data_IF_429481671581
#
_entry.id   IF_429481671581
#
_cell.length_a   1.000
_cell.length_b   1.000
_cell.length_c   1.000
_cell.angle_alpha   90.00
_cell.angle_beta   90.00
_cell.angle_gamma   90.00
#
_symmetry.space_group_name_H-M   'P 1'
#
loop_
_entity.id
_entity.type
_entity.pdbx_description
1 polymer ?
#
# COMPACT_ATOMS: atom_id res chain seq x y z
N UNK A 1 66.38 -67.60 5.39
CA UNK A 1 65.68 -66.79 5.02
C UNK A 1 65.37 -66.39 6.96
N UNK A 2 65.86 -65.68 7.18
CA UNK A 2 65.06 -64.77 8.60
C UNK A 2 64.79 -63.68 8.32
N UNK A 3 63.79 -62.94 9.41
CA UNK A 3 63.35 -63.30 10.97
C UNK A 3 62.09 -63.03 11.06
N UNK A 4 61.22 -63.89 12.49
CA UNK A 4 60.94 -62.57 13.60
C UNK A 4 60.31 -61.78 13.94
N UNK A 5 59.63 -61.93 15.05
CA UNK A 5 58.59 -60.82 15.89
C UNK A 5 59.07 -59.72 16.35
N UNK A 6 58.58 -58.17 16.69
CA UNK A 6 58.57 -58.01 17.55
C UNK A 6 57.48 -56.92 17.86
N UNK A 7 56.77 -56.49 19.13
CA UNK A 7 55.55 -55.58 19.44
C UNK A 7 56.43 -54.19 19.55
N UNK A 8 55.46 -53.02 19.70
CA UNK A 8 55.09 -52.56 21.44
C UNK A 8 53.77 -51.82 21.49
N UNK A 9 53.12 -52.05 22.83
CA UNK A 9 52.83 -50.65 23.43
C UNK A 9 52.14 -50.12 23.86
N UNK A 10 50.92 -50.14 24.29
CA UNK A 10 50.10 -49.55 25.86
C UNK A 10 50.08 -48.09 25.57
N UNK A 11 49.35 -47.46 26.38
CA UNK A 11 47.87 -47.48 27.64
C UNK A 11 46.79 -46.59 27.71
N UNK A 12 45.86 -47.58 28.72
CA UNK A 12 44.97 -46.63 28.89
C UNK A 12 44.93 -45.89 30.13
N UNK A 13 43.71 -44.76 29.87
CA UNK A 13 42.54 -44.31 30.66
C UNK A 13 43.19 -43.28 32.16
N UNK A 14 42.43 -41.90 32.17
CA UNK A 14 41.88 -41.37 32.96
C UNK A 14 40.54 -40.71 33.16
N UNK A 15 39.86 -41.02 33.95
CA UNK A 15 38.88 -39.71 34.45
C UNK A 15 39.09 -38.80 35.56
N UNK A 16 38.70 -37.41 35.82
CA UNK A 16 37.67 -37.29 37.03
C UNK A 16 36.60 -36.05 36.76
N UNK A 17 35.23 -36.29 37.10
CA UNK A 17 34.96 -36.10 38.88
C UNK A 17 34.74 -34.71 39.50
N UNK A 18 33.28 -34.31 39.48
CA UNK A 18 32.82 -33.65 40.51
C UNK A 18 33.09 -32.62 41.26
N UNK A 19 32.58 -31.54 41.58
CA UNK A 19 31.99 -30.85 42.73
C UNK A 19 31.71 -29.40 43.00
N UNK A 20 29.73 -29.18 44.04
CA UNK A 20 29.82 -28.42 44.40
C UNK A 20 29.04 -26.90 44.35
N UNK A 21 28.12 -26.38 44.72
CA UNK A 21 27.63 -25.81 45.86
C UNK A 21 27.46 -24.29 45.91
N UNK A 22 25.96 -23.67 46.32
CA UNK A 22 25.45 -22.50 47.36
C UNK A 22 25.77 -20.95 46.28
N UNK A 23 24.57 -20.73 46.72
CA UNK A 23 23.81 -19.83 47.51
C UNK A 23 22.57 -18.95 46.91
N UNK A 24 22.00 -18.45 47.46
CA UNK A 24 20.88 -17.70 47.49
C UNK A 24 21.12 -16.42 48.40
N UNK A 25 20.88 -15.20 47.60
CA UNK A 25 20.75 -14.03 48.56
C UNK A 25 19.45 -12.69 47.91
N UNK A 26 18.77 -13.02 48.35
CA UNK A 26 18.19 -11.45 48.30
C UNK A 26 18.73 -10.09 48.61
N UNK A 27 18.24 -8.72 48.27
CA UNK A 27 18.06 -8.05 49.05
C UNK A 27 17.04 -6.90 48.31
N UNK A 28 15.86 -6.42 49.13
CA UNK A 28 15.92 -4.88 49.37
C UNK A 28 15.54 -3.94 48.28
N UNK A 29 14.06 -3.67 48.63
CA UNK A 29 13.95 -2.51 47.55
C UNK A 29 14.53 -1.15 48.43
N UNK A 30 15.03 -0.62 47.33
CA UNK A 30 15.43 1.13 47.79
C UNK A 30 14.75 1.60 46.74
N UNK A 31 14.47 2.65 47.00
CA UNK A 31 13.65 3.94 46.34
C UNK A 31 14.89 5.49 45.88
N UNK A 32 15.24 5.22 44.54
CA UNK A 32 15.40 6.49 43.35
C UNK A 32 16.09 6.04 42.12
N UNK A 33 14.86 6.67 41.53
CA UNK A 33 15.29 6.84 40.47
C UNK A 33 15.83 6.44 39.42
N UNK A 34 16.39 6.94 38.38
CA UNK A 34 16.23 5.85 36.55
C UNK A 34 17.59 5.76 35.63
N UNK A 35 18.36 5.45 36.56
CA UNK A 35 19.78 5.15 35.22
C UNK A 35 20.74 4.18 36.40
N UNK A 36 20.20 2.82 36.03
CA UNK A 36 20.88 1.27 36.53
C UNK A 36 20.66 0.24 35.08
N UNK A 37 20.65 0.72 34.60
CA UNK A 37 20.06 -0.52 33.31
C UNK A 37 21.42 -0.54 32.51
N UNK A 38 22.35 0.24 32.54
CA UNK A 38 23.91 -0.26 31.50
C UNK A 38 24.49 -1.36 31.87
N UNK A 39 24.35 -2.09 33.19
CA UNK A 39 25.18 -3.23 33.49
C UNK A 39 24.86 -4.65 33.41
N UNK A 40 23.15 -4.81 32.70
CA UNK A 40 22.97 -5.89 32.41
C UNK A 40 23.04 -6.67 31.00
N UNK A 41 24.28 -6.16 30.39
CA UNK A 41 24.30 -5.73 28.50
C UNK A 41 25.13 -6.73 28.37
N UNK A 42 25.97 -7.70 29.87
CA UNK A 42 26.96 -8.39 28.80
C UNK A 42 26.31 -10.14 28.90
N UNK A 43 24.96 -10.24 29.64
CA UNK A 43 24.55 -11.85 29.57
C UNK A 43 23.60 -11.60 28.37
N UNK A 44 22.98 -10.61 27.83
CA UNK A 44 21.67 -10.88 26.98
C UNK A 44 22.79 -11.07 25.70
N UNK A 45 23.95 -10.45 25.21
CA UNK A 45 24.47 -10.62 24.05
C UNK A 45 25.15 -12.13 23.75
N UNK A 46 25.62 -13.20 25.18
CA UNK A 46 25.88 -14.50 25.09
C UNK A 46 24.45 -15.57 24.78
N UNK A 47 22.73 -14.91 25.29
CA UNK A 47 22.17 -15.69 24.58
C UNK A 47 21.75 -15.13 23.45
N UNK A 48 21.70 -14.25 22.73
CA UNK A 48 21.30 -13.62 21.53
C UNK A 48 22.45 -14.34 20.45
N UNK A 49 23.53 -14.58 20.93
CA UNK A 49 24.42 -15.28 19.86
C UNK A 49 23.78 -16.76 19.67
N UNK A 50 23.53 -17.23 21.06
CA UNK A 50 23.63 -19.13 20.69
C UNK A 50 22.00 -19.63 20.05
N UNK A 51 21.19 -18.40 19.85
CA UNK A 51 20.21 -18.59 19.04
C UNK A 51 20.02 -18.46 17.53
N UNK A 52 20.88 -17.80 17.32
CA UNK A 52 21.21 -17.86 15.53
C UNK A 52 20.10 -17.06 14.95
N UNK A 53 19.64 -16.28 15.06
CA UNK A 53 18.73 -15.18 15.01
C UNK A 53 19.69 -14.13 14.06
N UNK A 54 19.50 -14.67 12.89
CA UNK A 54 20.50 -14.51 11.83
C UNK A 54 19.76 -12.39 11.07
N UNK A 55 20.52 -11.73 10.69
CA UNK A 55 20.41 -10.65 10.08
C UNK A 55 19.84 -10.51 9.58
N UNK A 56 18.47 -11.19 8.83
CA UNK A 56 16.79 -11.10 9.07
C UNK A 56 16.32 -10.64 9.63
N UNK A 57 16.56 -10.76 11.02
CA UNK A 57 15.54 -9.97 12.30
C UNK A 57 15.56 -8.80 12.47
N UNK A 58 17.01 -8.13 11.97
CA UNK A 58 17.18 -6.71 12.09
C UNK A 58 16.93 -5.70 11.53
N UNK A 59 17.02 -6.90 9.96
CA UNK A 59 16.37 -5.98 8.64
C UNK A 59 14.83 -5.83 8.82
N UNK A 60 14.49 -6.97 9.54
CA UNK A 60 13.07 -6.81 9.60
C UNK A 60 11.98 -6.06 10.34
N UNK A 61 12.87 -5.85 11.68
CA UNK A 61 12.85 -4.91 12.67
C UNK A 61 13.17 -3.18 12.19
N UNK A 62 13.75 -3.00 11.56
CA UNK A 62 14.49 -1.58 10.25
C UNK A 62 13.34 -1.51 9.44
N UNK A 63 12.59 -2.08 8.76
CA UNK A 63 11.72 -2.41 7.62
C UNK A 63 10.48 -1.84 8.50
N UNK A 64 10.23 -2.82 9.76
CA UNK A 64 8.62 -2.18 10.20
C UNK A 64 9.10 -0.91 10.94
N UNK A 65 9.86 -0.87 11.31
CA UNK A 65 10.45 1.07 12.00
C UNK A 65 10.23 2.23 10.71
N UNK A 66 10.92 1.68 9.09
CA UNK A 66 10.31 2.62 8.27
C UNK A 66 8.79 2.54 7.97
N UNK A 67 8.11 1.69 7.85
CA UNK A 67 6.95 1.57 7.73
C UNK A 67 6.19 2.58 8.46
N UNK A 68 6.13 2.20 9.79
CA UNK A 68 5.78 2.98 10.87
C UNK A 68 5.49 4.30 10.90
N UNK A 69 7.13 4.83 10.48
CA UNK A 69 7.58 6.51 10.37
C UNK A 69 6.71 6.51 8.87
N UNK A 70 6.75 5.90 7.68
CA UNK A 70 5.83 6.38 6.78
C UNK A 70 4.40 6.69 6.97
N UNK A 71 4.07 5.47 7.56
CA UNK A 71 2.50 5.67 8.02
C UNK A 71 2.07 6.56 9.12
N UNK A 72 3.43 6.80 9.52
CA UNK A 72 3.00 8.40 10.43
C UNK A 72 3.10 9.66 9.66
N UNK A 73 4.11 9.82 9.30
CA UNK A 73 4.54 10.90 7.56
C UNK A 73 2.76 10.92 7.40
N UNK A 74 2.04 9.98 6.59
CA UNK A 74 1.22 9.58 6.02
C UNK A 74 -0.28 10.53 6.81
N UNK A 75 -0.22 9.57 8.13
CA UNK A 75 -1.36 10.29 8.89
C UNK A 75 -1.15 11.74 9.14
N UNK A 76 0.11 12.13 9.57
CA UNK A 76 -0.12 13.60 9.86
C UNK A 76 -0.61 14.89 8.66
N UNK A 77 0.19 14.58 7.28
CA UNK A 77 -0.02 14.82 6.30
C UNK A 77 -1.91 14.81 6.01
N UNK A 78 -2.36 13.83 5.99
CA UNK A 78 -3.74 13.51 5.84
C UNK A 78 -4.69 13.83 6.83
N UNK A 79 -4.05 13.65 7.89
CA UNK A 79 -5.02 14.39 9.49
C UNK A 79 -5.29 15.86 9.54
N UNK A 80 -4.52 16.81 8.25
CA UNK A 80 -4.61 18.16 8.47
C UNK A 80 -5.68 18.53 7.33
N UNK A 81 -6.20 17.73 6.56
CA UNK A 81 -7.52 18.47 6.01
C UNK A 81 -8.43 18.02 6.48
N UNK A 82 -8.56 17.55 7.25
CA UNK A 82 -10.18 16.95 8.55
C UNK A 82 -10.49 17.86 9.49
N UNK A 83 -10.06 18.76 9.55
CA UNK A 83 -10.09 20.05 10.44
C UNK A 83 -10.51 21.46 9.87
N UNK A 84 -11.40 21.38 9.14
CA UNK A 84 -11.80 22.56 8.77
C UNK A 84 -13.48 22.83 8.19
N UNK A 85 -14.10 21.65 8.77
CA UNK A 85 -15.85 21.32 8.77
C UNK A 85 -15.82 20.48 10.35
N UNK A 86 -16.55 21.33 11.06
CA UNK A 86 -16.94 21.57 12.20
C UNK A 86 -16.87 22.21 13.41
N UNK A 87 -17.48 23.46 13.59
CA UNK A 87 -17.96 23.95 14.59
C UNK A 87 -18.98 25.24 14.40
N UNK A 88 -19.97 24.80 14.63
CA UNK A 88 -20.88 25.70 15.00
C UNK A 88 -21.53 25.22 16.46
N UNK A 89 -21.40 25.99 17.10
CA UNK A 89 -22.41 25.74 18.65
C UNK A 89 -23.33 26.89 18.24
N UNK A 90 -24.80 25.94 18.39
CA UNK A 90 -25.64 27.42 18.71
C UNK A 90 -25.93 27.46 20.13
N UNK A 91 -26.73 28.38 20.83
CA UNK A 91 -27.55 28.85 21.67
C UNK A 91 -26.64 29.11 22.91
N UNK A 92 -27.55 29.97 23.24
CA UNK A 92 -28.18 30.33 24.78
C UNK A 92 -26.99 31.36 25.87
N UNK A 93 -27.30 32.44 25.97
CA UNK A 93 -27.18 33.58 27.41
C UNK A 93 -27.68 34.42 27.42
N UNK A 94 -28.65 34.65 27.43
CA UNK A 94 -29.16 36.16 28.64
C UNK A 94 -28.85 37.09 28.37
N UNK A 95 -29.66 38.53 28.45
CA UNK A 95 -30.29 39.45 29.38
C UNK A 95 -29.01 40.33 30.03
N UNK A 96 -29.40 41.64 29.05
CA UNK A 96 -29.78 43.00 29.93
C UNK A 96 -30.12 44.23 29.25
N UNK A 97 -31.04 44.95 29.56
CA UNK A 97 -31.43 45.85 29.18
C UNK A 97 -31.04 47.45 29.19
N UNK A 98 -31.71 47.94 27.95
CA UNK A 98 -31.45 49.79 28.61
C UNK A 98 -32.53 50.26 27.18
N UNK A 99 -33.80 50.99 27.73
CA UNK A 99 -34.21 52.52 27.58
C UNK A 99 -34.26 52.50 26.10
N UNK A 100 -36.10 52.83 25.78
CA UNK A 100 -36.60 53.60 25.37
C UNK A 100 -36.12 54.35 23.33
N UNK A 101 -37.88 54.22 23.05
CA UNK A 101 -38.02 55.36 21.92
C UNK A 101 -38.26 54.58 20.87
N UNK A 102 -40.31 54.87 21.27
CA UNK A 102 -40.86 55.46 19.88
C UNK A 102 -41.51 54.61 18.44
N UNK A 103 -42.97 54.74 18.23
CA UNK A 103 -43.58 53.72 17.76
C UNK A 103 -43.52 54.33 15.94
N UNK A 104 -43.23 53.61 15.33
CA UNK A 104 -43.99 53.92 13.71
C UNK A 104 -44.58 52.87 12.61
N UNK A 105 -45.32 52.39 12.03
CA UNK A 105 -45.48 51.57 11.22
C UNK A 105 -45.33 52.05 9.90
N UNK A 106 -44.50 51.52 8.88
CA UNK A 106 -44.40 51.63 7.17
C UNK A 106 -44.32 50.90 6.64
N UNK A 107 -44.64 49.78 5.65
CA UNK A 107 -44.32 49.27 4.39
C UNK A 107 -43.10 48.28 4.35
N UNK A 108 -43.25 47.33 3.35
CA UNK A 108 -42.38 46.21 3.27
C UNK A 108 -41.64 46.84 1.86
N UNK A 109 -40.39 47.14 1.91
CA UNK A 109 -39.43 47.20 0.41
C UNK A 109 -39.25 45.82 0.12
N UNK A 110 -39.62 45.66 -0.97
CA UNK A 110 -39.28 44.64 -2.32
C UNK A 110 -37.94 44.56 -2.46
N UNK A 111 -37.01 43.14 -1.78
CA UNK A 111 -35.58 43.34 -1.83
C UNK A 111 -35.70 42.91 -3.11
N UNK A 112 -35.32 43.58 -4.06
CA UNK A 112 -34.80 43.45 -5.61
C UNK A 112 -33.76 42.07 -5.19
N UNK A 113 -33.65 41.46 -5.67
CA UNK A 113 -32.23 40.53 -5.40
C UNK A 113 -31.54 40.92 -6.58
N UNK A 114 -30.22 41.47 -6.39
CA UNK A 114 -29.20 41.88 -7.42
C UNK A 114 -28.98 40.30 -8.10
N UNK A 115 -28.98 40.15 -9.03
CA UNK A 115 -28.63 39.12 -10.33
C UNK A 115 -26.96 39.09 -9.75
N UNK A 116 -26.20 37.86 -9.65
CA UNK A 116 -24.86 38.11 -9.83
C UNK A 116 -24.62 38.64 -11.19
N UNK A 117 -23.92 39.28 -11.61
CA UNK A 117 -23.34 39.86 -12.79
C UNK A 117 -22.53 38.59 -12.95
N UNK A 118 -22.36 37.70 -14.43
CA UNK A 118 -21.87 36.71 -14.88
C UNK A 118 -20.35 37.05 -14.86
N UNK A 119 -19.92 36.12 -14.17
CA UNK A 119 -18.44 35.45 -13.92
C UNK A 119 -18.91 34.25 -14.69
N UNK A 120 -18.94 33.70 -16.13
CA UNK A 120 -19.11 32.42 -15.95
C UNK A 120 -17.60 31.52 -16.25
N UNK A 121 -17.80 31.18 -15.05
CA UNK A 121 -16.36 30.04 -14.83
C UNK A 121 -16.78 28.99 -15.75
N UNK A 122 -16.41 28.81 -16.89
CA UNK A 122 -16.35 27.76 -17.95
C UNK A 122 -15.81 26.35 -17.19
N UNK A 123 -16.39 25.19 -17.29
CA UNK A 123 -16.52 24.09 -16.41
C UNK A 123 -15.23 23.78 -17.02
N UNK A 124 -14.08 23.14 -15.94
CA UNK A 124 -12.78 22.92 -16.18
C UNK A 124 -13.00 21.37 -16.86
N UNK A 125 -12.19 21.69 -18.17
CA UNK A 125 -12.14 20.73 -19.06
C UNK A 125 -11.76 19.25 -18.55
N UNK A 126 -12.25 18.33 -18.89
CA UNK A 126 -11.78 16.72 -17.91
C UNK A 126 -10.36 17.21 -18.74
N UNK A 127 -9.52 15.64 -18.37
CA UNK A 127 -8.50 15.01 -18.95
C UNK A 127 -8.77 14.27 -19.84
N UNK A 128 -10.07 13.97 -19.89
CA UNK A 128 -9.84 12.96 -21.42
C UNK A 128 -10.29 14.28 -22.55
N UNK A 129 -11.39 14.93 -22.20
CA UNK A 129 -11.81 16.21 -23.13
C UNK A 129 -10.49 17.02 -23.82
N UNK A 130 -9.66 17.61 -22.89
CA UNK A 130 -8.46 18.16 -23.51
C UNK A 130 -7.68 17.16 -24.56
N UNK A 131 -7.47 15.45 -24.20
CA UNK A 131 -6.83 14.45 -24.97
C UNK A 131 -8.10 14.36 -26.19
N UNK A 132 -8.67 14.47 -26.34
CA UNK A 132 -9.99 14.45 -27.29
C UNK A 132 -9.88 15.41 -28.09
N UNK A 133 -9.61 16.54 -27.56
CA UNK A 133 -9.50 18.06 -28.33
C UNK A 133 -7.60 18.38 -29.17
N UNK A 134 -7.01 17.42 -28.85
CA UNK A 134 -5.72 16.90 -29.01
C UNK A 134 -5.37 15.84 -30.14
N UNK A 135 -6.63 15.24 -30.39
CA UNK A 135 -6.24 14.34 -31.63
C UNK A 135 -5.99 13.07 -31.12
N UNK A 136 -6.47 12.18 -29.59
CA UNK A 136 -6.09 11.21 -28.90
C UNK A 136 -7.30 10.21 -28.96
N UNK A 137 -7.06 8.98 -29.96
CA UNK A 137 -8.03 7.79 -30.04
C UNK A 137 -8.23 7.15 -29.05
N UNK A 138 -9.15 7.77 -28.37
CA UNK A 138 -9.62 6.81 -27.17
C UNK A 138 -10.11 5.39 -27.67
N UNK A 139 -10.93 5.49 -28.50
CA UNK A 139 -11.14 3.78 -29.26
C UNK A 139 -10.07 2.84 -29.49
N UNK A 140 -9.29 3.56 -30.23
CA UNK A 140 -8.24 2.54 -30.63
C UNK A 140 -7.36 2.21 -29.12
N UNK A 141 -7.08 3.27 -28.18
CA UNK A 141 -6.52 3.24 -27.17
C UNK A 141 -7.55 2.21 -26.50
N UNK A 142 -8.67 1.91 -25.89
CA UNK A 142 -9.57 1.02 -25.70
C UNK A 142 -9.43 -0.42 -26.04
N UNK A 143 -9.22 -0.22 -27.60
CA UNK A 143 -9.06 -1.69 -28.51
C UNK A 143 -8.06 -2.33 -27.85
N UNK A 144 -6.52 -1.36 -27.58
CA UNK A 144 -5.38 -1.99 -27.11
C UNK A 144 -5.40 -1.76 -25.45
N UNK A 145 -6.00 -1.92 -24.76
CA UNK A 145 -6.23 -1.88 -23.39
C UNK A 145 -6.88 -3.59 -23.25
N UNK A 146 -7.70 -4.10 -23.96
CA UNK A 146 -8.67 -5.09 -24.14
C UNK A 146 -7.68 -6.34 -24.32
N UNK A 147 -6.33 -5.66 -25.74
CA UNK A 147 -5.71 -6.69 -25.72
C UNK A 147 -4.89 -7.40 -24.07
N UNK A 148 -4.35 -5.91 -23.74
CA UNK A 148 -3.39 -6.04 -22.32
C UNK A 148 -4.13 -6.54 -21.25
N UNK A 149 -5.70 -6.48 -20.90
CA UNK A 149 -6.32 -7.45 -20.11
C UNK A 149 -6.29 -8.67 -20.51
N UNK A 150 -6.35 -8.99 -22.10
CA UNK A 150 -6.19 -10.58 -22.21
C UNK A 150 -4.91 -11.66 -21.76
N UNK A 151 -4.07 -10.16 -22.18
CA UNK A 151 -2.00 -10.93 -21.88
C UNK A 151 -2.38 -11.06 -20.12
N UNK A 152 -2.93 -10.16 -20.02
CA UNK A 152 -2.38 -10.01 -17.92
C UNK A 152 -3.21 -11.41 -17.61
N UNK A 153 -4.49 -11.85 -17.52
CA UNK A 153 -4.75 -12.55 -17.36
C UNK A 153 -4.46 -14.02 -18.09
N UNK A 154 -3.53 -14.34 -19.26
CA UNK A 154 -3.30 -15.54 -19.71
C UNK A 154 -1.91 -15.51 -18.88
N UNK A 155 -1.29 -14.43 -18.56
CA UNK A 155 0.13 -14.38 -17.91
C UNK A 155 0.45 -14.90 -16.51
N UNK A 156 -1.18 -14.83 -15.73
CA UNK A 156 -1.40 -14.39 -14.59
C UNK A 156 -1.49 -15.71 -14.60
N UNK A 157 -2.39 -16.70 -15.03
CA UNK A 157 -2.86 -17.62 -15.36
C UNK A 157 -1.86 -18.92 -15.39
N UNK A 158 -1.42 -18.59 -15.86
CA UNK A 158 0.21 -19.75 -16.14
C UNK A 158 1.21 -19.36 -15.40
N UNK A 159 1.16 -18.09 -14.85
CA UNK A 159 2.22 -17.87 -13.76
C UNK A 159 3.76 -17.38 -14.14
N UNK A 160 3.36 -16.71 -15.64
CA UNK A 160 4.52 -16.20 -16.72
C UNK A 160 5.00 -14.73 -15.47
N UNK A 161 5.68 -14.58 -15.04
CA UNK A 161 7.13 -13.69 -14.57
C UNK A 161 7.44 -12.89 -15.27
N UNK A 162 7.71 -13.32 -16.71
CA UNK A 162 8.66 -12.61 -17.21
C UNK A 162 7.93 -12.40 -17.92
N UNK A 163 6.36 -12.70 -19.10
CA UNK A 163 5.58 -11.65 -19.31
C UNK A 163 4.73 -10.55 -18.39
N UNK A 164 4.55 -11.04 -17.40
CA UNK A 164 3.82 -9.96 -16.28
C UNK A 164 4.71 -8.73 -16.62
N UNK A 165 6.03 -8.98 -16.07
CA UNK A 165 7.22 -8.09 -15.71
C UNK A 165 7.43 -6.58 -17.33
N UNK A 166 7.03 -7.33 -18.34
CA UNK A 166 6.90 -6.63 -19.59
C UNK A 166 5.91 -5.63 -19.91
N UNK A 167 4.49 -5.64 -19.03
CA UNK A 167 3.68 -4.70 -19.19
C UNK A 167 3.22 -4.08 -18.12
N UNK A 168 4.05 -4.67 -17.14
CA UNK A 168 3.39 -4.03 -15.33
C UNK A 168 4.65 -3.10 -15.18
N UNK A 169 4.09 -1.62 -14.03
CA UNK A 169 5.07 -0.89 -13.76
C UNK A 169 6.12 -2.31 -12.25
N UNK A 170 6.94 -2.20 -11.91
CA UNK A 170 8.02 -2.68 -10.67
C UNK A 170 6.79 -2.72 -9.93
N UNK A 171 5.80 -1.78 -9.22
CA UNK A 171 4.67 -2.08 -7.71
C UNK A 171 3.63 -2.88 -8.32
N UNK A 172 3.10 -2.78 -9.93
CA UNK A 172 2.29 -3.74 -9.64
C UNK A 172 2.95 -5.24 -9.81
N UNK A 173 4.00 -5.34 -10.61
CA UNK A 173 4.20 -6.93 -10.55
C UNK A 173 4.58 -7.40 -9.36
N UNK A 174 5.48 -6.71 -8.37
CA UNK A 174 5.38 -6.83 -7.53
C UNK A 174 4.34 -7.86 -6.32
N UNK A 175 2.76 -6.52 -6.51
CA UNK A 175 1.79 -7.06 -6.12
C UNK A 175 1.42 -8.60 -6.76
N UNK A 176 1.46 -8.41 -7.61
CA UNK A 176 1.06 -9.76 -8.65
C UNK A 176 1.66 -10.88 -8.22
N UNK A 177 3.15 -11.03 -8.03
CA UNK A 177 4.42 -11.65 -7.43
C UNK A 177 3.98 -12.36 -6.51
N UNK A 178 2.99 -11.18 -5.24
CA UNK A 178 2.79 -11.72 -3.74
C UNK A 178 1.43 -12.54 -4.03
N UNK A 179 0.10 -12.05 -5.30
CA UNK A 179 -1.02 -13.26 -5.59
C UNK A 179 -0.48 -13.97 -5.91
N UNK A 180 0.31 -14.81 -6.86
CA UNK A 180 0.64 -15.84 -7.34
C UNK A 180 1.50 -16.66 -6.26
N UNK A 181 2.10 -16.08 -5.16
CA UNK A 181 2.92 -17.56 -4.12
C UNK A 181 1.48 -17.12 -3.15
N UNK A 182 1.11 -16.49 -3.30
CA UNK A 182 -0.10 -17.15 -2.20
C UNK A 182 -1.14 -18.09 -2.75
N UNK A 183 -0.95 -18.34 -3.81
CA UNK A 183 -1.66 -19.03 -4.21
C UNK A 183 -1.44 -20.73 -4.01
N UNK A 184 0.26 -20.94 -4.11
CA UNK A 184 0.97 -21.68 -3.75
C UNK A 184 0.94 -22.87 -4.73
N UNK A 185 0.76 -22.42 -5.73
CA UNK A 185 0.46 -23.32 -7.11
C UNK A 185 -0.92 -23.77 -7.58
N UNK A 186 -1.69 -23.30 -6.68
CA UNK A 186 -2.99 -24.03 -7.51
C UNK A 186 -3.69 -23.24 -8.80
N UNK A 187 -4.18 -24.01 -9.79
CA UNK A 187 -4.14 -23.48 -11.13
C UNK A 187 -5.21 -22.52 -11.09
N UNK A 188 -5.01 -21.75 -12.33
CA UNK A 188 -5.86 -20.75 -12.42
C UNK A 188 -6.23 -20.46 -13.80
N UNK A 189 -7.82 -20.65 -14.04
CA UNK A 189 -7.78 -20.28 -15.50
C UNK A 189 -9.36 -19.62 -16.09
N UNK A 190 -9.08 -18.45 -16.49
CA UNK A 190 -9.61 -16.82 -16.42
C UNK A 190 -10.29 -17.17 -17.76
N UNK A 191 -11.53 -17.62 -18.32
CA UNK A 191 -12.09 -17.50 -19.14
C UNK A 191 -12.60 -15.79 -19.38
N UNK A 192 -12.14 -15.29 -20.18
CA UNK A 192 -12.93 -13.98 -20.60
C UNK A 192 -14.13 -14.33 -21.23
N UNK A 193 -15.51 -14.36 -20.95
CA UNK A 193 -16.81 -13.88 -21.49
C UNK A 193 -17.42 -13.06 -22.18
N UNK A 194 -17.33 -12.14 -21.43
CA UNK A 194 -17.61 -10.51 -21.98
C UNK A 194 -16.38 -9.89 -21.64
N UNK A 195 -15.74 -8.90 -22.16
CA UNK A 195 -15.00 -7.41 -22.05
C UNK A 195 -15.65 -5.75 -22.60
N UNK A 196 -15.90 -5.21 -21.89
CA UNK A 196 -15.51 -3.45 -22.27
C UNK A 196 -15.02 -3.49 -21.74
N UNK A 197 -14.48 -1.93 -22.23
CA UNK A 197 -13.33 -0.92 -22.17
C UNK A 197 -13.88 0.65 -22.38
N UNK A 198 -13.58 1.24 -21.51
CA UNK A 198 -13.94 2.65 -22.06
C UNK A 198 -12.61 3.56 -21.50
N UNK A 199 -12.01 4.58 -21.84
CA UNK A 199 -11.12 5.49 -21.31
C UNK A 199 -11.93 5.90 -20.56
N UNK A 200 -11.86 6.81 -19.45
CA UNK A 200 -12.33 7.36 -18.75
C UNK A 200 -11.73 8.43 -18.33
N UNK A 201 -10.18 8.82 -18.23
CA UNK A 201 -9.15 9.98 -18.12
C UNK A 201 -8.29 9.77 -18.93
N UNK A 202 -7.86 10.81 -18.92
CA UNK A 202 -6.41 10.91 -19.68
C UNK A 202 -5.24 11.92 -18.73
N UNK A 203 -4.46 12.14 -17.85
CA UNK A 203 -3.92 12.84 -17.09
C UNK A 203 -2.62 12.89 -17.76
N UNK A 204 -1.08 13.74 -17.25
CA UNK A 204 -0.15 14.09 -17.10
C UNK A 204 0.54 14.60 -15.76
N UNK A 205 1.33 13.72 -15.46
CA UNK A 205 1.21 13.51 -14.01
C UNK A 205 3.33 13.43 -13.78
N UNK A 206 3.66 13.84 -13.14
CA UNK A 206 5.14 13.38 -12.24
C UNK A 206 6.11 12.86 -14.21
N UNK A 207 6.14 13.74 -14.75
CA UNK A 207 6.69 13.27 -16.47
C UNK A 207 6.40 12.23 -17.14
N UNK A 208 5.01 11.33 -16.60
CA UNK A 208 4.22 10.40 -17.33
C UNK A 208 3.20 10.86 -17.71
N UNK A 209 2.86 10.38 -18.97
CA UNK A 209 0.87 10.22 -18.91
C UNK A 209 0.31 8.92 -18.12
N UNK A 210 -0.94 9.32 -17.74
CA UNK A 210 -1.56 8.42 -17.05
C UNK A 210 -3.14 8.28 -17.89
N UNK A 211 -3.39 7.03 -18.15
CA UNK A 211 -4.84 7.03 -19.11
C UNK A 211 -5.43 5.94 -18.36
N UNK A 212 -6.73 6.23 -17.46
CA UNK A 212 -7.66 5.51 -16.64
C UNK A 212 -8.88 4.77 -17.73
N UNK A 213 -8.51 3.75 -17.34
CA UNK A 213 -9.35 2.32 -18.57
C UNK A 213 -10.54 1.89 -17.73
N UNK A 214 -12.17 1.84 -17.92
CA UNK A 214 -12.58 1.15 -16.82
C UNK A 214 -13.07 0.13 -17.87
N UNK A 215 -12.37 -1.07 -17.20
CA UNK A 215 -13.12 -2.29 -17.85
C UNK A 215 -14.51 -3.08 -17.12
N UNK A 216 -15.62 -3.69 -18.07
CA UNK A 216 -16.28 -4.21 -17.50
C UNK A 216 -16.85 -5.45 -18.40
N UNK A 217 -17.54 -6.47 -17.48
CA UNK A 217 -18.25 -7.40 -18.29
C UNK A 217 -18.04 -8.83 -17.33
N UNK A 218 -18.17 -10.06 -18.17
CA UNK A 218 -18.13 -11.20 -17.62
C UNK A 218 -16.66 -12.08 -17.56
N UNK A 219 -15.98 -12.74 -16.13
CA UNK A 219 -15.41 -13.68 -16.17
C UNK A 219 -15.33 -15.17 -15.80
N UNK A 220 -14.83 -15.72 -15.84
CA UNK A 220 -15.15 -17.10 -15.49
C UNK A 220 -13.61 -17.80 -14.80
N UNK A 221 -13.32 -17.80 -13.63
CA UNK A 221 -12.12 -18.50 -13.16
C UNK A 221 -12.00 -19.89 -12.75
N UNK A 222 -12.94 -20.69 -12.89
CA UNK A 222 -13.15 -21.76 -13.07
C UNK A 222 -14.28 -22.15 -13.74
N UNK A 223 -13.74 -23.48 -14.50
CA UNK A 223 -14.45 -24.38 -15.77
C UNK A 223 -15.96 -24.69 -15.57
N UNK A 224 -16.36 -25.09 -14.41
CA UNK A 224 -17.70 -25.63 -14.27
C UNK A 224 -18.52 -24.48 -13.42
N UNK A 225 -17.48 -23.42 -13.13
CA UNK A 225 -18.56 -22.20 -11.92
C UNK A 225 -19.30 -20.87 -13.27
N UNK A 226 -20.17 -20.42 -12.80
CA UNK A 226 -21.37 -19.60 -13.43
C UNK A 226 -20.16 -18.26 -13.28
N UNK A 227 -20.28 -17.56 -14.68
CA UNK A 227 -19.38 -16.42 -15.23
C UNK A 227 -19.90 -15.54 -14.04
N UNK A 228 -19.09 -14.74 -13.12
CA UNK A 228 -19.14 -13.40 -12.48
C UNK A 228 -18.98 -12.06 -13.17
N UNK A 229 -19.63 -11.44 -12.81
CA UNK A 229 -19.70 -9.53 -13.13
C UNK A 229 -18.22 -9.00 -12.79
N UNK A 230 -17.80 -8.43 -13.21
CA UNK A 230 -16.33 -7.16 -12.70
C UNK A 230 -16.72 -6.06 -13.16
N UNK A 231 -15.80 -5.32 -12.51
CA UNK A 231 -15.70 -3.52 -12.83
C UNK A 231 -14.33 -3.32 -12.24
N UNK A 232 -13.60 -3.04 -13.01
CA UNK A 232 -12.25 -2.61 -12.69
C UNK A 232 -11.89 -1.29 -13.47
N UNK A 233 -11.09 -0.25 -12.84
CA UNK A 233 -10.58 0.77 -13.40
C UNK A 233 -8.91 0.56 -13.52
N UNK A 234 -8.48 0.56 -14.60
CA UNK A 234 -6.65 -0.01 -14.92
C UNK A 234 -6.27 1.44 -15.15
N UNK A 235 -5.15 1.82 -14.47
CA UNK A 235 -4.33 2.75 -15.33
C UNK A 235 -3.18 2.77 -16.13
N UNK A 236 -2.62 2.63 -17.01
CA UNK A 236 -1.89 2.97 -17.80
C UNK A 236 -0.78 3.78 -17.79
N UNK A 237 0.75 3.42 -17.90
CA UNK A 237 1.33 4.58 -17.67
C UNK A 237 2.27 4.72 -19.29
N UNK A 238 2.74 5.84 -19.11
CA UNK A 238 4.19 5.69 -20.53
C UNK A 238 5.02 6.90 -19.73
N UNK A 239 6.06 7.05 -20.10
CA UNK A 239 6.83 7.96 -19.95
C UNK A 239 6.87 9.08 -20.97
N UNK A 240 6.80 10.71 -20.09
CA UNK A 240 6.38 11.95 -21.17
C UNK A 240 7.69 11.35 -22.51
N UNK A 241 9.06 11.08 -22.09
CA UNK A 241 10.16 11.07 -22.97
C UNK A 241 10.35 9.96 -24.27
N UNK A 242 9.30 9.36 -23.91
CA UNK A 242 9.05 8.70 -25.03
C UNK A 242 9.81 7.06 -24.98
N UNK A 243 10.28 7.09 -24.08
CA UNK A 243 10.82 5.92 -23.50
C UNK A 243 10.05 4.19 -23.06
N UNK A 244 9.47 4.15 -24.34
CA UNK A 244 8.99 2.67 -23.81
C UNK A 244 7.60 2.52 -24.34
N UNK A 245 6.66 1.28 -23.91
CA UNK A 245 5.31 1.17 -24.02
C UNK A 245 4.75 1.81 -22.74
N UNK A 246 2.77 1.68 -23.09
CA UNK A 246 2.46 1.51 -22.23
C UNK A 246 2.30 0.51 -21.23
N UNK A 247 2.40 0.86 -19.82
CA UNK A 247 2.56 0.17 -18.48
C UNK A 247 1.79 0.03 -17.86
N UNK A 248 0.69 -1.07 -16.98
CA UNK A 248 -0.01 -1.37 -16.32
C UNK A 248 0.62 -0.77 -14.69
N UNK A 249 0.24 0.18 -14.34
CA UNK A 249 0.73 0.90 -13.17
C UNK A 249 -0.45 1.33 -12.12
N UNK A 250 -1.74 0.54 -12.34
CA UNK A 250 -2.29 0.16 -10.85
C UNK A 250 -3.69 -0.49 -11.37
N UNK A 251 -4.33 -1.44 -10.92
CA UNK A 251 -5.64 -2.03 -10.66
C UNK A 251 -6.30 -1.41 -9.46
N UNK A 252 -7.99 -0.84 -9.83
CA UNK A 252 -8.95 -0.63 -9.05
C UNK A 252 -9.84 -1.14 -9.37
N UNK A 253 -10.44 -2.73 -8.35
CA UNK A 253 -12.02 -3.16 -8.48
C UNK A 253 -13.14 -1.97 -7.96
N UNK A 254 -14.27 -1.99 -8.76
CA UNK A 254 -15.19 -1.11 -8.56
C UNK A 254 -15.85 -2.04 -8.15
N UNK A 255 -16.28 -1.97 -6.66
CA UNK A 255 -17.66 -2.62 -5.72
C UNK A 255 -18.81 -1.63 -5.93
#
# INVERSE_FOLDING_TARGET
TPPAQRQPAATQQQAPAAGAATAAAQPKRSWMGPIAGLAAGLGLAALFSAFGLGEGFANFVMILLLAAAAFFVFRLIFRRGANTAAQQPARDLQYAGAAAGAAQPARPQQFEAARPLGGGSAPAQSGLDKALASGFDAEGFARQAKLNFIRLQAANDVGNLDDLREFTTPEVFAELCMQLNERKGAEQRTDVVELNAQVIDVAEENDRYVVSVRFTGLLREQADAAPEAFDEIWHLSKPLAGSGGWLIAGIQQSH
#
